data_IF_631658962444
#
_entry.id   IF_631658962444
#
_cell.length_a   1.000
_cell.length_b   1.000
_cell.length_c   1.000
_cell.angle_alpha   90.00
_cell.angle_beta   90.00
_cell.angle_gamma   90.00
#
_symmetry.space_group_name_H-M   'P 1'
#
loop_
_entity.id
_entity.type
_entity.pdbx_description
1 polymer ?
#
# COMPACT_ATOMS: atom_id res chain seq x y z
N UNK A 1 -1.34 19.74 11.31
CA UNK A 1 -2.98 19.47 11.49
C UNK A 1 -2.64 18.07 10.28
N UNK A 2 -2.92 17.08 11.18
CA UNK A 2 -3.80 15.81 10.31
C UNK A 2 -4.86 15.88 8.89
N UNK A 3 -5.07 15.35 8.25
CA UNK A 3 -6.21 14.91 7.81
C UNK A 3 -7.35 14.64 8.34
N UNK A 4 -8.39 14.98 8.41
CA UNK A 4 -9.57 14.40 8.94
C UNK A 4 -10.74 13.27 7.49
N UNK A 5 -10.19 12.47 8.17
CA UNK A 5 -11.50 11.04 7.32
C UNK A 5 -12.68 11.58 6.83
N UNK A 6 -13.78 12.51 7.77
CA UNK A 6 -15.01 12.88 7.49
C UNK A 6 -14.78 13.80 6.02
N UNK A 7 -14.03 14.48 6.58
CA UNK A 7 -14.46 15.86 5.27
C UNK A 7 -13.09 15.51 4.03
N UNK A 8 -12.13 14.92 4.12
CA UNK A 8 -10.52 14.50 3.00
C UNK A 8 -11.20 13.43 2.59
N UNK A 9 -11.00 13.34 1.41
CA UNK A 9 -11.30 11.71 0.36
C UNK A 9 -9.34 10.96 0.50
N UNK A 10 -9.85 9.73 0.03
CA UNK A 10 -8.93 8.97 -0.18
C UNK A 10 -7.86 9.48 -1.25
N UNK A 11 -8.14 10.18 -2.27
CA UNK A 11 -7.05 11.11 -2.81
C UNK A 11 -6.12 11.88 -2.27
N UNK A 12 -6.95 13.23 -1.23
CA UNK A 12 -6.23 13.73 0.08
C UNK A 12 -5.61 12.81 0.99
N UNK A 13 -5.47 11.56 1.03
CA UNK A 13 -5.19 11.01 2.29
C UNK A 13 -4.15 10.24 1.36
N UNK A 14 -4.29 9.35 0.22
CA UNK A 14 -3.04 9.31 -0.55
C UNK A 14 -1.94 10.31 -1.14
N UNK A 15 -2.44 11.62 -1.44
CA UNK A 15 -0.98 12.81 -1.71
C UNK A 15 -0.54 13.15 -0.41
N UNK A 16 -1.47 13.42 0.50
CA UNK A 16 -0.83 13.59 1.82
C UNK A 16 0.46 12.41 2.27
N UNK A 17 0.27 11.07 2.27
CA UNK A 17 1.46 10.23 2.42
C UNK A 17 2.32 9.93 1.24
N UNK A 18 2.29 10.51 -0.11
CA UNK A 18 3.23 10.62 -0.42
C UNK A 18 4.09 11.78 -0.31
N UNK A 19 3.39 13.23 0.72
CA UNK A 19 4.44 14.17 0.27
C UNK A 19 5.35 14.05 2.11
N UNK A 20 4.73 12.83 2.90
CA UNK A 20 5.56 12.48 3.88
C UNK A 20 6.96 12.23 3.48
N UNK A 21 7.86 13.35 4.22
CA UNK A 21 9.36 13.31 3.89
C UNK A 21 9.89 11.81 4.38
N UNK A 22 10.68 11.00 3.93
CA UNK A 22 11.45 9.77 4.45
C UNK A 22 12.56 10.61 5.51
N UNK A 23 12.75 10.02 6.41
CA UNK A 23 13.04 10.38 7.99
C UNK A 23 14.88 10.43 6.83
N UNK A 24 15.55 11.52 7.74
CA UNK A 24 16.81 12.05 7.32
C UNK A 24 17.81 10.56 7.63
N UNK A 25 17.52 10.19 8.68
CA UNK A 25 18.51 9.27 9.63
C UNK A 25 17.87 7.80 8.96
N UNK A 26 16.72 7.44 8.14
CA UNK A 26 16.80 6.50 7.68
C UNK A 26 17.68 5.57 7.06
N UNK A 27 17.73 4.16 6.94
CA UNK A 27 18.62 3.12 6.51
C UNK A 27 18.48 2.92 5.42
N UNK A 28 19.12 2.80 4.24
CA UNK A 28 19.08 2.10 2.45
C UNK A 28 18.10 1.56 2.85
N UNK A 29 17.70 0.47 3.35
CA UNK A 29 16.87 -0.07 3.50
C UNK A 29 15.25 0.34 3.68
N UNK A 30 15.46 1.12 4.47
CA UNK A 30 13.61 1.61 4.99
C UNK A 30 13.54 2.60 3.85
N UNK A 31 14.76 3.77 3.40
CA UNK A 31 14.57 4.63 2.28
C UNK A 31 13.99 3.80 1.16
N UNK A 32 14.10 2.64 1.01
CA UNK A 32 13.89 2.17 -0.66
C UNK A 32 12.32 1.54 -0.29
N UNK A 33 12.21 1.08 0.81
CA UNK A 33 11.12 0.40 0.81
C UNK A 33 9.88 1.43 0.68
N UNK A 34 9.94 2.07 1.68
CA UNK A 34 8.99 3.73 1.82
C UNK A 34 9.12 4.49 0.56
N UNK A 35 9.88 4.72 -0.46
CA UNK A 35 9.93 5.04 -1.63
C UNK A 35 8.91 3.85 -2.65
N UNK A 36 8.85 2.80 -2.55
CA UNK A 36 8.60 1.54 -3.37
C UNK A 36 7.33 1.57 -3.32
N UNK A 37 7.14 1.68 -1.90
CA UNK A 37 5.42 1.35 -1.35
C UNK A 37 4.77 2.79 -1.35
N UNK A 38 5.24 3.72 -1.65
CA UNK A 38 4.65 4.92 -2.12
C UNK A 38 4.34 4.96 -3.57
N UNK A 39 5.25 4.67 -4.24
CA UNK A 39 5.21 4.35 -5.78
C UNK A 39 4.01 3.54 -5.88
N UNK A 40 4.08 2.51 -5.72
CA UNK A 40 2.78 1.33 -5.54
C UNK A 40 1.40 1.76 -5.44
N UNK A 41 1.56 2.34 -4.17
CA UNK A 41 0.16 3.29 -3.42
C UNK A 41 -0.40 4.07 -4.53
N UNK A 42 0.86 5.34 -4.91
CA UNK A 42 -0.12 5.42 -5.91
C UNK A 42 -0.42 5.40 -7.39
N UNK A 43 0.22 4.43 -8.08
CA UNK A 43 -0.22 3.71 -8.70
C UNK A 43 -1.50 3.23 -8.94
N UNK A 44 -1.88 2.20 -7.71
CA UNK A 44 -3.13 1.62 -7.36
C UNK A 44 -4.51 2.71 -6.70
N UNK A 45 -3.84 4.00 -6.52
CA UNK A 45 -5.04 4.77 -6.78
C UNK A 45 -5.21 5.65 -7.76
N UNK A 46 -4.67 5.95 -8.51
CA UNK A 46 -4.87 6.39 -9.85
C UNK A 46 -5.09 5.54 -10.79
N UNK A 47 -5.32 3.73 -10.51
CA UNK A 47 -5.80 2.84 -11.69
C UNK A 47 -7.31 3.28 -11.65
N UNK A 48 -7.47 3.20 -12.99
CA UNK A 48 -9.49 3.04 -13.48
C UNK A 48 -10.21 2.77 -12.85
N UNK A 49 -9.95 1.16 -12.33
CA UNK A 49 -11.02 0.62 -11.45
C UNK A 49 -11.10 1.35 -9.88
N UNK A 50 -10.26 2.33 -9.55
CA UNK A 50 -10.29 2.50 -8.30
C UNK A 50 -11.12 4.33 -8.65
N UNK A 51 -11.59 4.85 -9.82
CA UNK A 51 -12.24 5.98 -9.80
C UNK A 51 -13.68 6.32 -9.05
N UNK A 52 -14.01 4.97 -9.26
CA UNK A 52 -15.68 4.87 -8.01
C UNK A 52 -15.21 5.40 -6.73
N UNK A 53 -13.65 4.97 -6.24
CA UNK A 53 -13.56 5.01 -4.63
C UNK A 53 -13.02 6.36 -4.18
N UNK A 54 -12.03 6.60 -5.07
CA UNK A 54 -11.09 7.63 -4.71
C UNK A 54 -10.92 9.27 -3.98
N UNK A 55 -12.05 9.32 -4.81
CA UNK A 55 -12.92 11.25 -4.36
C UNK A 55 -13.73 10.88 -3.57
N UNK A 56 -14.01 10.15 -2.91
CA UNK A 56 -14.65 10.02 -1.71
C UNK A 56 -14.57 9.75 -0.24
N UNK A 57 -14.94 10.63 0.44
CA UNK A 57 -14.10 10.44 1.86
C UNK A 57 -13.84 9.65 2.81
N UNK A 58 -12.46 9.38 3.02
CA UNK A 58 -11.94 8.00 3.93
C UNK A 58 -12.72 7.50 4.49
N UNK A 59 -13.44 7.89 5.28
CA UNK A 59 -14.67 7.16 6.45
C UNK A 59 -15.83 6.11 5.85
N UNK A 60 -16.00 6.98 4.44
CA UNK A 60 -17.30 6.08 3.45
C UNK A 60 -17.03 4.17 3.39
N UNK A 61 -17.87 3.90 3.29
CA UNK A 61 -17.75 2.50 2.38
C UNK A 61 -17.43 3.03 1.04
N UNK A 62 -16.31 1.99 0.48
CA UNK A 62 -15.59 1.65 -0.34
C UNK A 62 -17.24 1.69 -1.35
N UNK A 63 -17.57 2.12 -2.65
CA UNK A 63 -18.39 2.86 -3.82
C UNK A 63 -17.92 0.91 -4.35
N UNK A 64 -17.47 0.61 -4.93
CA UNK A 64 -17.04 -0.67 -5.30
C UNK A 64 -15.46 -1.35 -4.83
N UNK A 65 -15.54 -2.77 -4.23
CA UNK A 65 -14.62 -3.12 -3.61
C UNK A 65 -13.33 -4.05 -4.28
N UNK A 66 -13.50 -3.48 -5.48
CA UNK A 66 -12.35 -4.46 -6.32
C UNK A 66 -11.22 -4.59 -5.65
N UNK A 67 -9.81 -5.89 -6.20
CA UNK A 67 -8.69 -5.87 -5.88
C UNK A 67 -8.15 -4.77 -5.60
N UNK A 68 -8.20 -3.67 -6.95
CA UNK A 68 -7.30 -2.86 -6.68
C UNK A 68 -7.49 -1.92 -5.79
N UNK A 69 -8.48 -1.58 -5.34
CA UNK A 69 -9.25 -0.95 -3.75
C UNK A 69 -8.61 -1.66 -2.88
N UNK A 70 -8.86 -2.83 -3.06
CA UNK A 70 -8.25 -3.77 -1.42
C UNK A 70 -6.53 -3.29 -1.42
N UNK A 71 -5.92 -4.05 -2.69
CA UNK A 71 -4.30 -3.23 -2.50
C UNK A 71 -4.09 -1.99 -2.08
N UNK A 72 -5.04 -0.69 -2.71
CA UNK A 72 -4.32 0.48 -2.30
C UNK A 72 -4.69 0.59 -0.76
N UNK A 73 -5.66 0.09 -0.01
CA UNK A 73 -6.19 0.02 1.44
C UNK A 73 -4.95 -0.71 1.99
N UNK A 74 -4.63 -2.07 1.84
CA UNK A 74 -3.33 -2.34 2.34
C UNK A 74 -1.87 -1.93 2.13
N UNK A 75 -1.75 -1.55 1.18
CA UNK A 75 -0.50 -0.70 0.93
C UNK A 75 -1.11 0.15 1.31
N UNK A 76 -1.31 1.28 1.22
CA UNK A 76 -1.63 2.28 1.97
C UNK A 76 -1.31 2.42 3.71
N UNK A 77 -1.95 1.16 4.51
CA UNK A 77 -2.03 1.02 6.14
C UNK A 77 -0.39 0.63 6.40
N UNK A 78 -0.05 -0.10 5.28
CA UNK A 78 1.64 -0.23 5.16
C UNK A 78 2.36 0.66 5.44
N UNK A 79 2.52 1.23 4.63
CA UNK A 79 2.90 2.50 4.95
C UNK A 79 2.80 3.30 5.82
N UNK A 80 1.80 3.29 6.07
CA UNK A 80 1.18 4.20 7.66
C UNK A 80 2.02 3.55 8.69
N UNK A 81 2.14 2.53 8.79
CA UNK A 81 3.00 2.14 9.73
C UNK A 81 4.49 2.02 9.79
N UNK A 82 5.07 2.35 8.87
CA UNK A 82 6.35 2.40 8.36
C UNK A 82 6.72 3.85 9.30
N UNK A 83 5.89 4.81 9.77
CA UNK A 83 6.14 6.29 10.14
C UNK A 83 6.44 5.60 11.67
N UNK A 84 5.89 4.64 12.19
CA UNK A 84 6.44 3.87 13.74
C UNK A 84 7.42 3.17 13.36
N UNK A 85 8.29 3.23 12.50
CA UNK A 85 9.32 2.35 12.67
C UNK A 85 10.76 3.34 13.18
N UNK A 86 11.64 3.03 14.05
CA UNK A 86 12.83 3.33 14.73
C UNK A 86 13.80 3.56 12.78
N UNK A 87 13.78 4.57 12.59
CA UNK A 87 14.84 4.68 11.00
C UNK A 87 16.13 4.83 11.11
N UNK A 88 16.77 4.63 11.67
CA UNK A 88 18.17 4.25 11.97
C UNK A 88 18.32 3.09 12.64
N UNK A 89 17.60 2.46 12.86
CA UNK A 89 17.38 0.57 13.38
C UNK A 89 15.92 -0.02 13.40
N UNK A 90 15.69 -0.10 12.27
CA UNK A 90 14.30 -0.40 11.66
C UNK A 90 13.85 -2.09 12.46
N UNK A 91 14.25 -2.94 12.55
CA UNK A 91 14.78 -4.09 13.13
C UNK A 91 14.54 -3.93 14.95
N UNK A 92 15.35 -3.17 15.51
CA UNK A 92 14.68 -2.51 16.77
C UNK A 92 13.67 -1.99 17.47
N UNK A 93 12.86 -1.34 16.10
CA UNK A 93 11.51 -0.49 16.85
C UNK A 93 11.23 -1.99 17.33
N UNK A 94 10.35 -1.87 19.09
CA UNK A 94 9.58 -2.74 19.36
C UNK A 94 8.22 -3.31 19.13
N UNK A 95 8.17 -4.11 18.82
CA UNK A 95 6.56 -4.65 18.59
C UNK A 95 6.07 -5.20 17.22
N UNK A 96 5.00 -5.36 17.32
CA UNK A 96 4.02 -5.77 16.25
C UNK A 96 4.22 -5.40 14.55
N UNK A 97 4.56 -3.68 14.56
CA UNK A 97 4.79 -3.25 13.19
C UNK A 97 5.88 -3.47 12.15
N UNK A 98 7.32 -3.90 12.89
CA UNK A 98 7.97 -4.53 12.25
C UNK A 98 8.13 -5.75 10.96
N UNK A 99 7.30 -6.50 11.84
CA UNK A 99 7.24 -7.82 11.79
C UNK A 99 6.03 -7.67 10.78
N UNK A 100 4.87 -7.10 10.81
CA UNK A 100 3.86 -6.79 9.88
C UNK A 100 4.36 -5.57 8.80
N UNK A 101 4.86 -4.90 8.88
CA UNK A 101 5.28 -4.07 7.38
C UNK A 101 6.10 -5.20 6.41
N UNK A 102 6.89 -6.12 7.24
CA UNK A 102 8.16 -6.86 6.55
C UNK A 102 7.00 -8.11 6.11
N UNK A 103 5.81 -8.67 6.77
CA UNK A 103 4.39 -9.43 6.29
C UNK A 103 4.13 -8.84 4.88
N UNK A 104 3.09 -7.91 5.61
CA UNK A 104 2.33 -7.38 4.72
C UNK A 104 2.86 -6.80 3.60
N UNK A 105 4.15 -6.32 3.30
CA UNK A 105 5.33 -6.12 2.04
C UNK A 105 5.37 -7.38 1.12
N UNK A 106 5.68 -8.49 1.87
CA UNK A 106 5.89 -9.59 1.71
C UNK A 106 3.98 -10.58 0.95
N UNK A 107 3.35 -9.94 1.49
CA UNK A 107 2.23 -10.80 1.10
C UNK A 107 1.61 -9.81 -0.48
N UNK A 108 2.13 -8.46 -0.02
CA UNK A 108 1.42 -7.46 -1.44
C UNK A 108 2.37 -7.66 -2.36
N UNK A 109 3.58 -8.23 -2.29
CA UNK A 109 4.12 -9.33 -3.63
C UNK A 109 3.23 -10.34 -4.20
N UNK A 110 2.92 -11.27 -3.45
CA UNK A 110 2.39 -12.84 -3.46
C UNK A 110 0.71 -12.31 -3.95
N UNK A 111 0.20 -11.00 -3.00
CA UNK A 111 -1.21 -11.42 -3.86
C UNK A 111 -1.70 -10.13 -5.18
N UNK A 112 -0.29 -10.04 -5.83
CA UNK A 112 -0.43 -8.80 -6.85
C UNK A 112 0.04 -9.80 -7.90
N UNK A 113 1.15 -10.52 -7.62
CA UNK A 113 1.69 -11.46 -8.72
C UNK A 113 1.08 -12.94 -8.51
N UNK A 114 -0.28 -12.91 -8.48
CA UNK A 114 -0.70 -13.95 -7.92
C UNK A 114 -0.70 -14.43 -9.00
N UNK A 115 -0.47 -15.76 -9.38
CA UNK A 115 -0.86 -16.65 -10.96
C UNK A 115 -2.16 -17.30 -10.03
N UNK A 116 -2.18 -18.06 -8.71
CA UNK A 116 -3.08 -18.48 -8.13
C UNK A 116 -4.35 -17.83 -7.74
N UNK A 117 -4.38 -16.58 -8.04
CA UNK A 117 -5.69 -15.62 -7.60
C UNK A 117 -6.03 -15.80 -6.11
N UNK A 118 -5.60 -15.74 -5.48
CA UNK A 118 -5.56 -15.72 -3.85
C UNK A 118 -6.66 -14.43 -3.33
N UNK A 119 -6.14 -13.30 -4.26
CA UNK A 119 -6.99 -11.70 -4.15
C UNK A 119 -8.10 -11.74 -4.62
N UNK A 120 -8.72 -13.06 -5.50
CA UNK A 120 -10.09 -13.10 -6.16
C UNK A 120 -10.70 -13.77 -4.86
N UNK A 121 -9.86 -14.43 -3.54
CA UNK A 121 -10.98 -15.13 -2.45
C UNK A 121 -11.07 -14.08 -1.64
N UNK A 122 -10.12 -13.17 -1.50
CA UNK A 122 -10.00 -12.25 -0.28
C UNK A 122 -11.49 -11.16 -0.99
N UNK A 123 -11.50 -10.83 -2.22
CA UNK A 123 -12.36 -9.59 -2.88
C UNK A 123 -13.51 -10.78 -3.47
N UNK A 124 -15.26 -9.93 -3.61
CA UNK A 124 -15.73 -10.96 -4.38
C UNK A 124 -16.73 -9.66 -5.19
N UNK A 125 -16.25 -8.97 -5.53
CA UNK A 125 -16.97 -7.89 -6.99
C UNK A 125 -16.82 -8.09 -8.24
N UNK A 126 -18.40 -8.04 -8.78
CA UNK A 126 -18.29 -8.49 -10.15
C UNK A 126 -17.19 -8.00 -11.31
N UNK A 127 -16.99 -8.67 -11.91
CA UNK A 127 -16.16 -8.34 -12.91
C UNK A 127 -14.47 -8.27 -12.22
N UNK A 128 -14.41 -8.15 -11.19
CA UNK A 128 -12.93 -8.26 -10.80
C UNK A 128 -11.93 -9.38 -11.29
N UNK A 129 -12.40 -10.53 -11.38
CA UNK A 129 -11.74 -11.82 -12.11
C UNK A 129 -11.58 -12.34 -13.11
N UNK A 130 -11.53 -11.39 -13.62
CA UNK A 130 -11.58 -11.04 -15.33
C UNK A 130 -9.83 -9.57 -14.90
N UNK A 131 -10.22 -9.01 -14.36
CA UNK A 131 -9.26 -7.78 -13.81
C UNK A 131 -7.71 -8.47 -13.39
N UNK A 132 -6.76 -7.95 -14.16
CA UNK A 132 -5.08 -7.80 -13.97
C UNK A 132 -4.36 -6.57 -13.64
N UNK A 133 -3.20 -6.91 -13.02
CA UNK A 133 -2.77 -5.69 -12.78
C UNK A 133 -1.93 -5.32 -14.09
N UNK A 134 -1.64 -4.11 -14.17
CA UNK A 134 -0.52 -3.86 -15.29
C UNK A 134 1.08 -4.18 -14.65
N UNK A 135 1.67 -4.57 -16.07
CA UNK A 135 3.01 -4.79 -15.71
C UNK A 135 3.89 -4.11 -14.85
N UNK A 136 3.79 -2.79 -14.59
CA UNK A 136 4.57 -1.56 -14.08
C UNK A 136 3.80 -2.06 -12.56
N UNK A 137 2.51 -2.34 -12.22
CA UNK A 137 2.10 -2.27 -10.72
C UNK A 137 2.94 -4.12 -10.05
N UNK A 138 2.55 -5.25 -10.95
CA UNK A 138 3.50 -6.11 -10.78
C UNK A 138 5.18 -6.05 -10.31
N UNK A 139 5.74 -5.41 -11.59
CA UNK A 139 7.01 -4.92 -10.72
C UNK A 139 7.32 -4.57 -9.64
N UNK A 140 6.46 -3.33 -9.14
CA UNK A 140 6.86 -2.50 -8.24
C UNK A 140 6.44 -3.12 -7.15
N UNK A 141 5.01 -4.31 -7.00
CA UNK A 141 5.12 -5.51 -6.15
C UNK A 141 5.99 -6.41 -5.50
N UNK A 142 6.73 -6.28 -6.57
CA UNK A 142 7.65 -7.43 -6.74
C UNK A 142 9.10 -7.02 -5.73
N UNK A 143 9.42 -5.36 -6.23
CA UNK A 143 10.45 -5.02 -5.36
C UNK A 143 9.94 -4.65 -4.21
N UNK A 144 8.71 -4.07 -3.75
CA UNK A 144 8.32 -3.73 -2.26
C UNK A 144 8.52 -5.16 -1.55
N UNK A 145 7.97 -6.80 -2.22
CA UNK A 145 8.20 -7.93 -1.60
C UNK A 145 9.83 -8.19 -1.12
N UNK A 146 10.50 -7.54 -1.96
CA UNK A 146 12.22 -7.83 -2.15
C UNK A 146 12.44 -6.82 -1.40
N UNK A 147 12.51 -5.48 -1.09
CA UNK A 147 13.37 -4.59 -0.40
C UNK A 147 12.54 -5.34 1.28
N UNK A 148 11.35 -5.30 1.56
CA UNK A 148 11.03 -5.90 3.00
C UNK A 148 11.97 -7.16 3.31
N UNK A 149 12.85 -7.60 2.58
CA UNK A 149 13.95 -8.82 3.23
C UNK A 149 14.98 -8.20 3.39
N UNK A 150 15.39 -6.94 3.49
CA UNK A 150 16.67 -6.14 3.34
C UNK A 150 16.32 -5.04 4.49
N UNK A 151 15.46 -5.09 5.26
CA UNK A 151 14.49 -3.94 5.84
C UNK A 151 14.85 -4.26 7.20
#
# INVERSE_FOLDING_TARGET
MGLDPATNSRRKFTEYMQEEPIPANATPALRKIWEDTSKLMEKLAYHEVMQPNIDRMFNEPARRRSKVYFMWDFVYRTRAYMSSLNPSNPSRSQGEFFSDIVGRSTMTAMLIDDEERQIDMMTNEPGDSELNFGPEIVELAKQVGRDAKDL
#
